data_IF_537791801128
#
_entry.id   IF_537791801128
#
_cell.length_a   1.000
_cell.length_b   1.000
_cell.length_c   1.000
_cell.angle_alpha   90.00
_cell.angle_beta   90.00
_cell.angle_gamma   90.00
#
_symmetry.space_group_name_H-M   'P 1'
#
loop_
_entity.id
_entity.type
_entity.pdbx_description
1 polymer ?
#
# COMPACT_ATOMS: atom_id res chain seq x y z
N UNK A 1 20.26 -9.14 -1.68
CA UNK A 1 20.81 -9.12 -0.74
C UNK A 1 20.90 -11.35 -0.33
N UNK A 2 21.10 -12.07 -1.27
CA UNK A 2 21.28 -13.45 -0.73
C UNK A 2 21.96 -14.09 0.74
N UNK A 3 23.05 -12.76 0.86
CA UNK A 3 23.92 -13.45 2.16
C UNK A 3 22.88 -13.10 3.69
N UNK A 4 22.10 -12.73 3.76
CA UNK A 4 21.31 -12.27 5.07
C UNK A 4 20.41 -13.27 5.21
N UNK A 5 19.69 -14.28 4.50
CA UNK A 5 18.65 -15.18 4.87
C UNK A 5 19.31 -16.34 5.22
N UNK A 6 19.73 -16.07 6.78
CA UNK A 6 20.09 -17.50 7.34
C UNK A 6 19.13 -18.21 8.18
N UNK A 7 18.14 -17.83 7.95
CA UNK A 7 16.80 -18.06 9.05
C UNK A 7 15.45 -18.58 8.59
N UNK A 8 14.69 -19.22 8.48
CA UNK A 8 13.25 -19.68 8.54
C UNK A 8 12.79 -18.23 8.68
N UNK A 9 11.88 -18.02 7.54
CA UNK A 9 10.64 -16.84 7.64
C UNK A 9 9.70 -17.33 7.93
N UNK A 10 8.85 -16.73 8.93
CA UNK A 10 7.63 -16.94 9.60
C UNK A 10 6.67 -16.18 9.16
N UNK A 11 5.55 -16.67 8.49
CA UNK A 11 4.79 -15.36 8.02
C UNK A 11 3.02 -15.97 8.36
N UNK A 12 2.77 -14.98 9.47
CA UNK A 12 1.15 -15.35 9.47
C UNK A 12 0.48 -15.82 8.55
N UNK A 13 -0.53 -17.04 8.83
CA UNK A 13 -0.98 -17.47 7.34
C UNK A 13 -2.17 -16.77 7.08
N UNK A 14 -2.74 -15.87 7.80
CA UNK A 14 -4.04 -14.96 7.80
C UNK A 14 -3.32 -13.32 6.55
N UNK A 15 -2.21 -13.66 6.22
CA UNK A 15 -1.07 -12.37 5.20
C UNK A 15 -0.62 -13.50 3.82
N UNK A 16 -0.97 -14.84 4.17
CA UNK A 16 -0.72 -15.52 2.82
C UNK A 16 -1.53 -15.76 2.00
N UNK A 17 -1.44 -15.53 0.74
CA UNK A 17 -2.25 -16.25 -0.34
C UNK A 17 -1.45 -17.08 -0.92
N UNK A 18 -2.00 -18.68 -1.28
CA UNK A 18 -1.22 -18.94 -2.09
C UNK A 18 -1.02 -19.34 -3.17
N UNK A 19 -0.56 -18.53 -4.18
CA UNK A 19 -0.64 -18.54 -6.03
C UNK A 19 0.10 -19.46 -6.66
N UNK A 20 -0.49 -20.30 -6.85
CA UNK A 20 -0.40 -21.20 -8.09
C UNK A 20 -0.27 -20.66 -9.09
N UNK A 21 1.13 -20.83 -9.72
CA UNK A 21 1.64 -20.33 -11.04
C UNK A 21 1.66 -21.80 -11.76
N UNK A 22 0.64 -21.79 -12.65
CA UNK A 22 0.39 -22.76 -13.58
C UNK A 22 1.48 -21.92 -14.92
N UNK A 23 2.44 -22.23 -14.88
CA UNK A 23 3.74 -21.81 -15.70
C UNK A 23 3.40 -21.00 -16.61
N UNK A 24 4.28 -20.14 -16.67
CA UNK A 24 4.68 -18.84 -17.50
C UNK A 24 3.25 -18.54 -18.55
N UNK A 25 2.53 -17.82 -17.81
CA UNK A 25 1.37 -16.86 -17.93
C UNK A 25 1.79 -16.02 -17.32
N UNK A 26 3.09 -14.72 -17.76
CA UNK A 26 3.48 -13.55 -17.63
C UNK A 26 2.07 -12.93 -17.05
N UNK A 27 1.78 -12.81 -15.37
CA UNK A 27 0.94 -12.35 -14.57
C UNK A 27 0.83 -10.91 -14.71
N UNK A 28 2.37 -10.22 -15.35
CA UNK A 28 2.58 -9.29 -15.49
C UNK A 28 1.76 -8.02 -16.75
N UNK A 29 1.34 -9.22 -18.08
CA UNK A 29 0.75 -9.10 -18.79
C UNK A 29 -1.01 -8.18 -19.20
N UNK A 30 -1.48 -8.12 -17.78
CA UNK A 30 -2.69 -7.85 -18.02
C UNK A 30 -2.82 -6.69 -18.29
N UNK A 31 -3.70 -6.55 -19.67
CA UNK A 31 -4.11 -5.62 -20.32
C UNK A 31 -4.67 -4.64 -19.25
N UNK A 32 -3.78 -3.75 -19.30
CA UNK A 32 -4.28 -2.00 -18.28
C UNK A 32 -5.40 -2.15 -19.05
N UNK A 33 -6.59 -2.35 -18.34
CA UNK A 33 -7.99 -1.75 -18.83
C UNK A 33 -8.07 -0.45 -18.06
N UNK A 34 -7.83 0.55 -19.40
CA UNK A 34 -7.53 1.86 -19.24
C UNK A 34 -9.17 2.39 -18.92
N UNK A 35 -9.81 2.37 -18.33
CA UNK A 35 -11.42 2.65 -17.97
C UNK A 35 -11.98 1.87 -16.94
N UNK A 36 -11.67 1.81 -15.64
CA UNK A 36 -12.32 1.36 -14.51
C UNK A 36 -13.09 3.22 -13.86
N UNK A 37 -14.12 2.65 -13.47
CA UNK A 37 -15.15 3.67 -12.42
C UNK A 37 -14.34 3.91 -11.44
N UNK A 38 -13.36 2.62 -10.75
CA UNK A 38 -13.27 2.87 -9.43
C UNK A 38 -12.09 3.92 -9.35
N UNK A 39 -12.27 4.33 -8.34
CA UNK A 39 -11.68 5.72 -7.65
C UNK A 39 -11.01 5.11 -6.23
N UNK A 40 -9.93 6.04 -5.91
CA UNK A 40 -9.39 6.17 -4.04
C UNK A 40 -8.85 7.17 -4.14
N UNK A 41 -9.23 7.81 -3.10
CA UNK A 41 -9.25 9.35 -2.66
C UNK A 41 -8.63 9.26 -1.25
N UNK A 42 -7.52 9.58 -0.96
CA UNK A 42 -6.73 9.86 0.28
C UNK A 42 -6.81 11.64 0.53
N UNK A 43 -7.53 11.77 1.62
CA UNK A 43 -7.75 13.07 1.97
C UNK A 43 -6.74 13.20 3.76
N UNK A 44 -5.42 14.22 3.04
CA UNK A 44 -4.37 14.12 3.91
C UNK A 44 -4.65 14.99 5.53
N UNK A 45 -5.47 15.93 5.19
CA UNK A 45 -5.78 16.45 6.21
C UNK A 45 -7.06 15.97 6.93
N UNK A 46 -7.96 15.23 6.67
CA UNK A 46 -8.81 14.58 7.69
C UNK A 46 -8.09 12.80 8.19
N UNK A 47 -7.11 12.61 7.47
CA UNK A 47 -6.55 11.31 7.43
C UNK A 47 -7.18 10.41 7.22
N UNK A 48 -8.03 10.56 5.85
CA UNK A 48 -9.27 9.09 5.81
C UNK A 48 -8.77 8.85 4.01
N UNK A 49 -9.78 7.55 4.07
CA UNK A 49 -9.48 7.04 2.65
C UNK A 49 -10.79 7.06 2.59
N UNK A 50 -11.54 7.15 0.95
CA UNK A 50 -12.34 6.72 0.32
C UNK A 50 -12.10 6.19 -1.03
N UNK A 51 -12.93 5.06 -1.00
CA UNK A 51 -12.68 4.42 -2.29
C UNK A 51 -14.02 4.70 -2.73
N UNK A 52 -14.47 4.84 -3.56
CA UNK A 52 -16.15 4.74 -4.91
C UNK A 52 -15.99 3.70 -6.06
N UNK A 53 -16.79 3.56 -6.57
CA UNK A 53 -17.26 3.50 -7.90
C UNK A 53 -18.22 3.52 -8.27
N UNK A 54 -18.44 4.49 -9.49
CA UNK A 54 -19.54 4.57 -10.15
C UNK A 54 -20.49 6.21 -9.40
N UNK A 55 -19.31 6.57 -8.22
CA UNK A 55 -20.04 7.99 -7.36
C UNK A 55 -20.61 7.24 -6.05
N UNK A 56 -20.87 5.75 -6.46
CA UNK A 56 -21.08 5.08 -4.82
C UNK A 56 -20.11 4.81 -4.12
N UNK A 57 -19.88 4.88 -2.37
CA UNK A 57 -19.10 4.56 -1.56
C UNK A 57 -19.31 3.08 -1.36
N UNK A 58 -17.81 2.47 -1.37
CA UNK A 58 -17.30 1.12 -1.46
C UNK A 58 -16.83 1.45 -0.43
N UNK A 59 -15.77 2.25 0.19
CA UNK A 59 -15.25 1.96 1.88
C UNK A 59 -15.13 3.35 2.19
N UNK A 60 -14.80 3.89 3.35
CA UNK A 60 -14.66 5.30 4.17
C UNK A 60 -13.73 4.41 5.71
N UNK A 61 -12.38 5.02 5.30
CA UNK A 61 -11.88 4.17 6.72
C UNK A 61 -10.86 5.58 7.02
N UNK A 62 -10.78 5.57 8.40
CA UNK A 62 -9.23 6.00 8.84
C UNK A 62 -8.18 5.22 8.20
N UNK A 63 -6.98 6.49 7.83
CA UNK A 63 -5.31 5.88 7.37
C UNK A 63 -4.70 6.81 8.17
N UNK A 64 -3.50 6.49 7.70
CA UNK A 64 -2.16 7.20 8.76
C UNK A 64 -1.04 7.52 7.00
N UNK A 65 -1.35 8.71 6.51
CA UNK A 65 -0.18 9.42 5.88
C UNK A 65 0.81 9.79 5.99
N UNK A 66 1.59 10.04 5.24
CA UNK A 66 3.01 10.67 5.67
C UNK A 66 3.49 11.94 6.40
N UNK A 67 4.42 11.89 7.33
CA UNK A 67 4.71 12.88 8.10
C UNK A 67 5.19 13.98 7.33
N UNK A 68 4.90 15.27 8.33
CA UNK A 68 5.87 16.56 7.34
C UNK A 68 7.08 16.75 6.78
N UNK A 69 8.04 15.50 7.36
CA UNK A 69 9.13 16.06 6.57
C UNK A 69 9.24 14.98 5.29
N UNK A 70 8.25 13.61 5.28
CA UNK A 70 8.52 12.84 4.39
C UNK A 70 6.61 12.40 3.43
N UNK A 71 5.95 13.57 3.32
CA UNK A 71 4.76 13.39 3.19
C UNK A 71 4.35 12.45 1.56
N UNK A 72 2.99 12.11 2.19
CA UNK A 72 2.32 11.26 0.87
C UNK A 72 2.26 12.68 -0.36
N UNK A 73 2.39 11.78 -1.26
CA UNK A 73 2.63 12.75 -2.47
C UNK A 73 1.55 13.17 -2.77
N UNK A 74 1.52 14.36 -3.26
CA UNK A 74 -0.22 14.90 -3.86
C UNK A 74 -0.44 14.51 -5.24
N UNK A 75 -1.23 14.42 -5.62
CA UNK A 75 -1.77 14.36 -6.91
C UNK A 75 -2.64 12.95 -7.92
N UNK A 76 -2.88 13.33 -9.14
CA UNK A 76 -3.28 12.05 -9.33
C UNK A 76 -2.84 10.82 -9.59
N UNK A 77 -2.86 10.05 -9.55
CA UNK A 77 -1.90 9.09 -9.94
C UNK A 77 -3.25 7.74 -10.21
N UNK A 78 -2.64 6.32 -10.68
CA UNK A 78 -2.87 5.21 -11.30
C UNK A 78 -2.75 4.07 -9.89
N UNK A 79 -3.45 2.89 -9.71
CA UNK A 79 -2.77 1.55 -9.23
C UNK A 79 -1.95 1.15 -10.33
N UNK A 80 -0.68 1.03 -10.77
CA UNK A 80 -0.15 0.54 -11.64
C UNK A 80 0.57 -0.83 -11.48
N UNK A 81 0.79 -0.98 -10.22
CA UNK A 81 1.12 -2.41 -9.46
C UNK A 81 0.52 -2.94 -8.38
N UNK A 82 0.04 -4.44 -8.27
CA UNK A 82 -0.41 -5.07 -6.94
C UNK A 82 0.62 -5.87 -6.72
N UNK A 83 0.97 -6.37 -5.19
CA UNK A 83 1.68 -7.50 -4.53
C UNK A 83 0.74 -7.51 -3.28
N UNK A 84 0.78 -9.12 -3.28
CA UNK A 84 -0.42 -9.16 -1.63
C UNK A 84 0.30 -8.89 -0.58
N UNK A 85 1.98 -9.38 -0.51
CA UNK A 85 3.15 -9.20 0.57
C UNK A 85 4.25 -8.44 -0.58
N UNK A 86 5.10 -7.92 0.86
CA UNK A 86 6.24 -7.32 0.43
C UNK A 86 7.26 -7.16 1.62
N UNK A 87 8.35 -6.97 1.22
CA UNK A 87 9.16 -6.79 2.35
C UNK A 87 9.78 -5.28 2.00
N UNK A 88 9.76 -4.70 3.04
CA UNK A 88 10.02 -3.03 3.07
C UNK A 88 10.80 -2.85 4.23
N UNK A 89 12.01 -1.93 3.59
CA UNK A 89 13.25 -1.95 4.41
C UNK A 89 14.10 -0.29 4.18
N UNK A 90 14.30 0.41 4.99
CA UNK A 90 14.69 1.62 4.55
C UNK A 90 15.00 2.54 5.59
N UNK A 91 15.98 3.82 5.49
CA UNK A 91 16.25 4.33 6.99
C UNK A 91 15.29 5.32 6.85
N UNK A 92 15.17 5.60 8.29
CA UNK A 92 14.25 6.92 9.36
C UNK A 92 14.82 8.14 8.88
N UNK A 93 14.22 8.58 8.17
CA UNK A 93 14.42 10.23 7.65
C UNK A 93 14.69 10.84 9.29
N UNK A 94 15.50 12.07 9.42
CA UNK A 94 15.66 12.90 10.37
C UNK A 94 16.12 12.02 11.14
N UNK A 95 16.50 11.13 11.93
CA UNK A 95 17.60 10.43 12.73
C UNK A 95 19.13 9.90 12.28
N UNK A 96 19.94 10.75 13.45
CA UNK A 96 21.11 10.79 13.36
C UNK A 96 21.90 9.39 12.85
N UNK A 97 21.25 8.26 13.33
CA UNK A 97 22.45 7.06 13.38
C UNK A 97 21.87 6.39 12.76
N UNK A 98 21.66 6.03 11.70
CA UNK A 98 20.72 5.63 10.39
C UNK A 98 20.24 4.56 10.50
N UNK A 99 19.51 4.82 11.67
CA UNK A 99 18.43 3.65 12.06
C UNK A 99 17.16 3.12 10.62
N UNK A 100 17.48 2.08 10.64
CA UNK A 100 16.74 1.24 9.58
C UNK A 100 15.23 1.06 9.67
N UNK A 101 14.16 0.98 9.13
CA UNK A 101 12.78 -0.01 9.25
C UNK A 101 13.23 -0.89 8.74
N UNK A 102 12.48 -2.12 9.36
CA UNK A 102 13.09 -3.60 8.75
C UNK A 102 11.71 -4.22 9.21
N UNK A 103 10.89 -4.54 8.23
CA UNK A 103 9.16 -5.06 7.70
C UNK A 103 9.37 -6.12 6.91
N UNK A 104 9.54 -6.98 7.49
CA UNK A 104 8.92 -8.10 6.77
C UNK A 104 7.44 -8.47 6.53
N UNK A 105 7.00 -8.84 5.52
CA UNK A 105 5.24 -9.33 4.96
C UNK A 105 4.70 -8.31 5.16
N UNK A 106 4.71 -6.95 4.46
CA UNK A 106 3.92 -5.73 4.17
C UNK A 106 2.79 -6.30 3.87
N UNK A 107 1.33 -6.47 4.16
CA UNK A 107 0.71 -7.00 3.36
C UNK A 107 -0.04 -5.89 2.51
N UNK A 108 -0.86 -6.21 1.24
CA UNK A 108 -1.68 -5.66 0.71
C UNK A 108 -1.84 -4.78 -0.02
N UNK A 109 -0.33 -4.62 -0.97
CA UNK A 109 0.20 -3.35 -1.47
C UNK A 109 -0.31 -2.89 -2.73
N UNK A 110 -0.82 -2.00 -2.89
CA UNK A 110 -1.27 -0.66 -4.48
C UNK A 110 -0.73 -0.03 -4.95
N UNK A 111 0.59 -0.24 -5.39
CA UNK A 111 1.25 0.79 -6.13
C UNK A 111 1.04 1.73 -6.90
N UNK A 112 0.99 2.87 -6.41
CA UNK A 112 0.39 3.92 -6.96
C UNK A 112 1.29 5.55 -7.60
N UNK A 113 2.74 5.14 -6.96
CA UNK A 113 3.98 6.42 -7.35
C UNK A 113 5.07 5.68 -7.66
N UNK A 114 5.90 5.70 -8.70
CA UNK A 114 7.56 5.08 -8.71
C UNK A 114 8.52 5.70 -7.71
N UNK A 115 7.96 6.21 -6.87
CA UNK A 115 8.82 7.38 -5.80
C UNK A 115 9.05 6.33 -4.56
N UNK A 116 8.33 5.32 -4.52
CA UNK A 116 7.69 4.32 -3.44
C UNK A 116 6.51 4.42 -2.79
N UNK A 117 5.73 5.40 -2.70
CA UNK A 117 4.62 5.54 -2.03
C UNK A 117 3.34 4.50 -2.71
N UNK A 118 2.85 4.12 -1.77
CA UNK A 118 2.12 2.64 -1.66
C UNK A 118 0.98 2.71 -0.63
N UNK A 119 -0.03 2.42 -1.29
CA UNK A 119 -1.57 1.88 0.02
C UNK A 119 -1.19 0.90 0.26
N UNK A 120 -0.90 0.23 2.06
CA UNK A 120 -0.66 -1.32 2.27
C UNK A 120 -1.47 -1.31 3.48
N UNK A 121 -1.56 -2.83 4.13
CA UNK A 121 -1.54 -2.64 5.30
C UNK A 121 -0.26 -2.59 6.24
N UNK A 122 -0.95 -1.89 7.48
CA UNK A 122 0.18 -1.89 8.86
C UNK A 122 -0.23 -2.72 9.68
N UNK A 123 0.19 -3.25 10.31
CA UNK A 123 0.53 -4.29 11.38
C UNK A 123 1.17 -4.23 12.58
N UNK A 124 2.44 -2.71 12.63
CA UNK A 124 3.47 -2.31 13.76
C UNK A 124 2.89 -1.40 14.47
N UNK A 125 1.95 -0.64 13.96
CA UNK A 125 1.02 0.39 14.93
C UNK A 125 -0.38 0.70 14.58
N UNK A 126 -1.16 1.61 15.24
CA UNK A 126 -2.52 2.22 15.44
C UNK A 126 -2.84 3.37 15.59
N UNK A 127 -2.14 4.10 14.78
CA UNK A 127 -2.29 5.20 14.83
C UNK A 127 -3.00 5.91 13.66
N UNK A 128 -4.01 5.57 13.43
CA UNK A 128 -5.00 5.97 12.09
C UNK A 128 -5.61 6.65 12.58
N UNK A 129 -5.85 7.42 11.74
CA UNK A 129 -6.34 9.37 11.48
C UNK A 129 -5.52 10.08 11.95
N UNK A 130 -3.99 9.49 12.01
CA UNK A 130 -2.79 10.84 12.23
C UNK A 130 -2.02 10.28 11.25
N UNK A 131 -1.23 10.98 11.28
CA UNK A 131 0.21 11.35 9.98
C UNK A 131 1.34 10.56 10.75
N UNK A 132 1.25 9.38 10.15
CA UNK A 132 2.49 8.52 10.96
C UNK A 132 3.50 7.92 9.97
N UNK A 133 3.26 7.39 8.64
CA UNK A 133 4.29 6.99 7.61
C UNK A 133 5.24 7.86 7.42
N UNK A 134 6.22 7.03 6.50
CA UNK A 134 7.29 7.85 5.75
C UNK A 134 6.60 8.25 4.44
N UNK A 135 5.58 8.21 3.99
CA UNK A 135 4.99 8.41 2.49
C UNK A 135 4.38 7.73 1.94
N UNK A 136 4.08 6.72 2.70
CA UNK A 136 3.05 5.54 2.78
C UNK A 136 1.38 5.99 2.74
N UNK A 137 0.51 4.92 2.10
CA UNK A 137 -0.55 5.26 2.70
C UNK A 137 -1.34 4.26 4.05
N UNK A 138 -1.31 4.16 4.95
CA UNK A 138 -1.11 2.99 6.14
C UNK A 138 -2.50 2.56 6.21
N UNK A 139 -2.88 1.50 6.43
CA UNK A 139 -4.58 1.00 6.70
C UNK A 139 -4.61 -0.68 7.87
N UNK A 140 -5.21 -0.77 8.52
CA UNK A 140 -5.66 -1.48 9.24
C UNK A 140 -5.58 -3.11 8.02
N UNK A 141 -4.72 -4.07 8.50
CA UNK A 141 -4.67 -5.31 7.43
C UNK A 141 -5.91 -5.68 6.70
N UNK A 142 -7.02 -5.49 7.46
CA UNK A 142 -8.24 -6.64 7.08
C UNK A 142 -8.87 -5.19 6.06
N UNK A 143 -8.47 -4.27 6.39
CA UNK A 143 -9.42 -2.66 5.63
C UNK A 143 -8.50 -2.87 3.78
N UNK A 144 -7.12 -3.45 4.37
CA UNK A 144 -6.15 -3.03 2.71
C UNK A 144 -5.99 -4.67 2.22
N UNK A 145 -6.38 -5.38 2.66
CA UNK A 145 -6.97 -6.95 2.07
C UNK A 145 -8.46 -6.35 1.66
N UNK A 146 -9.47 -6.00 1.99
CA UNK A 146 -10.50 -5.32 0.96
C UNK A 146 -10.58 -4.66 0.28
N UNK A 147 -10.04 -3.59 0.26
CA UNK A 147 -9.10 -2.18 -0.49
C UNK A 147 -8.66 -3.08 -2.02
N UNK A 148 -7.71 -3.99 -1.47
CA UNK A 148 -6.57 -4.68 -2.61
C UNK A 148 -7.49 -5.77 -3.67
N UNK A 149 -8.17 -6.33 -2.91
CA UNK A 149 -9.24 -7.46 -3.78
C UNK A 149 -10.28 -6.69 -5.01
N UNK A 150 -10.77 -5.59 -4.02
CA UNK A 150 -11.71 -4.67 -5.01
C UNK A 150 -11.06 -3.24 -6.02
N UNK A 151 -9.92 -2.69 -5.60
CA UNK A 151 -9.26 -2.53 -6.44
C UNK A 151 -8.63 -3.03 -7.97
N UNK A 152 -8.38 -2.56 -8.99
CA UNK A 152 -7.97 -3.03 -10.11
C UNK A 152 -6.97 -2.43 -10.84
N UNK A 153 -6.02 -2.73 -11.70
CA UNK A 153 -4.88 -2.14 -12.12
C UNK A 153 -5.91 -0.63 -12.99
N UNK A 154 -4.51 -0.10 -13.25
CA UNK A 154 -5.98 1.47 -13.59
C UNK A 154 -6.57 2.21 -12.69
N UNK A 155 -7.29 1.87 -11.54
CA UNK A 155 -7.68 2.36 -10.92
C UNK A 155 -7.14 3.76 -9.83
N UNK A 156 -7.94 5.00 -10.22
CA UNK A 156 -7.27 6.24 -10.00
C UNK A 156 -7.36 6.92 -8.77
N UNK A 157 -5.87 7.19 -8.17
CA UNK A 157 -5.86 7.40 -6.85
C UNK A 157 -5.52 8.61 -6.70
N UNK A 158 -6.41 9.57 -5.58
CA UNK A 158 -6.28 10.96 -5.60
C UNK A 158 -5.76 11.19 -4.15
N UNK A 159 -4.14 12.28 -3.87
CA UNK A 159 -3.86 12.34 -2.68
C UNK A 159 -4.22 13.71 -3.10
N UNK A 160 -4.98 14.50 -2.43
CA UNK A 160 -5.39 16.00 -1.13
C UNK A 160 -5.22 16.21 0.25
N UNK A 161 -5.25 17.58 0.17
CA UNK A 161 -5.53 18.16 1.59
C UNK A 161 -7.12 18.53 2.19
#
# INVERSE_FOLDING_TARGET
>A
YPERVTSDWYVAADFVETVYNEGNKNIWENEYSTSTTKKIVVDRSEQKLYATEENEIFMEIAVSTGLELTPTPRGTFTVFKKMPSRYMQGPLPGLADQQYYDLPGVPWNLYFTEGGAVIHGTYWHNSFGSRYSHGCVNLLPDDARKLYLWAELGTTVIVKD
#
